data_IF_694460312026
#
_entry.id   IF_694460312026
#
_cell.length_a   1.000
_cell.length_b   1.000
_cell.length_c   1.000
_cell.angle_alpha   90.00
_cell.angle_beta   90.00
_cell.angle_gamma   90.00
#
_symmetry.space_group_name_H-M   'P 1'
#
loop_
_entity.id
_entity.type
_entity.pdbx_description
1 polymer ?
#
# COMPACT_ATOMS: atom_id res chain seq x y z
N UNK A 1 -8.02 -9.65 -26.99
CA UNK A 1 -8.14 -11.23 -26.76
C UNK A 1 -8.09 -11.61 -25.75
N UNK A 2 -8.68 -11.94 -24.09
CA UNK A 2 -8.68 -12.12 -23.14
C UNK A 2 -8.69 -13.43 -23.09
N UNK A 3 -7.49 -14.01 -22.85
CA UNK A 3 -7.74 -15.85 -22.58
C UNK A 3 -8.26 -15.91 -21.39
N UNK A 4 -10.11 -16.24 -21.39
CA UNK A 4 -10.53 -16.70 -20.29
C UNK A 4 -10.60 -18.02 -20.46
N UNK A 5 -9.31 -19.07 -19.76
CA UNK A 5 -9.21 -20.10 -19.78
C UNK A 5 -10.92 -20.78 -19.25
N UNK A 6 -11.36 -21.75 -19.80
CA UNK A 6 -12.85 -22.05 -19.77
C UNK A 6 -12.29 -22.95 -18.43
N UNK A 7 -13.20 -23.31 -17.50
CA UNK A 7 -13.06 -24.35 -16.55
C UNK A 7 -13.11 -25.65 -17.21
N UNK A 8 -12.04 -26.83 -16.86
CA UNK A 8 -12.63 -28.17 -17.20
C UNK A 8 -13.11 -28.44 -16.62
N UNK A 9 -14.56 -29.40 -17.18
CA UNK A 9 -15.13 -30.26 -16.21
C UNK A 9 -14.60 -31.38 -15.20
N UNK A 10 -13.61 -31.18 -14.85
CA UNK A 10 -12.88 -32.19 -13.80
C UNK A 10 -12.97 -30.82 -12.71
N UNK A 11 -12.47 -29.73 -13.42
CA UNK A 11 -12.71 -28.48 -12.15
C UNK A 11 -14.03 -28.09 -11.57
N UNK A 12 -14.80 -28.13 -12.18
CA UNK A 12 -16.29 -27.70 -12.03
C UNK A 12 -16.39 -28.85 -11.12
N UNK A 13 -16.69 -30.35 -11.39
CA UNK A 13 -16.71 -31.51 -10.56
C UNK A 13 -16.10 -31.24 -8.90
N UNK A 14 -14.82 -30.64 -8.90
CA UNK A 14 -13.98 -30.65 -7.76
C UNK A 14 -15.04 -29.71 -7.03
N UNK A 15 -15.18 -28.19 -7.37
CA UNK A 15 -15.69 -27.59 -7.42
C UNK A 15 -16.92 -27.99 -6.37
N UNK A 16 -17.86 -28.13 -6.92
CA UNK A 16 -19.49 -29.02 -6.52
C UNK A 16 -19.28 -29.52 -5.13
N UNK A 17 -18.19 -30.65 -5.46
CA UNK A 17 -17.85 -31.49 -4.41
C UNK A 17 -17.46 -30.54 -2.98
N UNK A 18 -16.63 -29.79 -3.39
CA UNK A 18 -16.05 -29.10 -2.02
C UNK A 18 -17.44 -28.05 -1.52
N UNK A 19 -18.44 -27.40 -2.59
CA UNK A 19 -18.73 -26.77 -1.94
C UNK A 19 -20.89 -27.08 -1.27
N UNK A 20 -20.92 -28.63 -1.31
CA UNK A 20 -21.39 -29.22 -1.09
C UNK A 20 -21.02 -30.21 0.03
N UNK A 21 -19.70 -29.95 0.61
CA UNK A 21 -19.22 -30.71 1.23
C UNK A 21 -19.99 -30.84 2.77
N UNK A 22 -20.15 -31.66 3.32
CA UNK A 22 -21.16 -31.89 4.58
C UNK A 22 -20.50 -31.64 6.18
N UNK A 23 -19.68 -30.53 6.19
CA UNK A 23 -18.70 -29.75 7.06
C UNK A 23 -19.92 -28.60 7.75
N UNK A 24 -20.36 -28.10 6.19
CA UNK A 24 -21.29 -26.99 6.71
C UNK A 24 -22.95 -27.26 7.24
N UNK A 25 -23.19 -28.41 6.98
CA UNK A 25 -24.45 -28.96 8.39
C UNK A 25 -23.81 -29.69 9.28
N UNK A 26 -22.72 -29.87 9.97
CA UNK A 26 -22.25 -30.00 11.18
C UNK A 26 -21.96 -28.87 11.81
N UNK A 27 -21.63 -27.63 11.68
CA UNK A 27 -21.76 -26.61 12.17
C UNK A 27 -22.78 -25.68 13.18
N UNK A 28 -23.31 -26.85 14.01
CA UNK A 28 -24.65 -26.32 14.45
C UNK A 28 -24.72 -26.10 16.23
N UNK A 29 -23.30 -25.92 16.67
CA UNK A 29 -23.02 -25.60 17.84
C UNK A 29 -21.70 -24.77 17.94
N UNK A 30 -21.44 -23.95 19.31
CA UNK A 30 -20.67 -23.12 19.47
C UNK A 30 -19.08 -23.90 19.66
N UNK A 31 -19.43 -25.45 20.16
CA UNK A 31 -17.61 -25.97 20.49
C UNK A 31 -17.87 -26.50 18.95
N UNK A 32 -18.75 -26.92 18.14
CA UNK A 32 -18.16 -26.90 16.48
C UNK A 32 -17.56 -26.58 15.51
N UNK A 33 -17.93 -25.22 15.95
CA UNK A 33 -17.50 -23.73 15.26
C UNK A 33 -15.67 -23.29 15.99
N UNK A 34 -15.77 -23.86 17.30
CA UNK A 34 -14.66 -23.55 17.80
C UNK A 34 -13.76 -24.76 17.02
N UNK A 35 -13.69 -25.43 17.43
CA UNK A 35 -13.15 -26.98 16.00
C UNK A 35 -12.55 -26.21 15.03
N UNK A 36 -13.37 -26.37 14.05
CA UNK A 36 -13.85 -26.01 13.55
C UNK A 36 -12.69 -24.78 13.00
N UNK A 37 -12.36 -23.72 13.23
CA UNK A 37 -11.85 -22.56 13.25
C UNK A 37 -10.00 -22.89 13.61
N UNK A 38 -10.16 -23.64 14.86
CA UNK A 38 -8.66 -23.94 14.92
C UNK A 38 -8.07 -24.53 13.66
N UNK A 39 -8.85 -25.45 13.09
CA UNK A 39 -8.57 -26.10 11.71
C UNK A 39 -8.21 -24.76 10.27
N UNK A 40 -9.11 -24.42 10.42
CA UNK A 40 -9.69 -23.29 8.94
C UNK A 40 -8.04 -22.39 9.29
N UNK A 41 -8.19 -21.96 10.77
CA UNK A 41 -7.29 -20.81 10.46
C UNK A 41 -5.60 -21.29 9.40
N UNK A 42 -5.10 -22.22 9.71
CA UNK A 42 -4.14 -22.84 8.29
C UNK A 42 -4.39 -22.39 6.91
N UNK A 43 -5.89 -22.72 6.45
CA UNK A 43 -5.58 -22.39 5.01
C UNK A 43 -6.03 -20.88 4.99
N UNK A 44 -6.15 -19.95 5.80
CA UNK A 44 -6.33 -18.70 5.75
C UNK A 44 -4.68 -18.47 6.00
N UNK A 45 -3.96 -18.87 6.60
CA UNK A 45 -2.68 -18.77 6.51
C UNK A 45 -2.08 -19.14 5.33
N UNK A 46 -2.55 -19.69 4.38
CA UNK A 46 -1.94 -20.67 3.48
C UNK A 46 -2.14 -20.03 2.26
N UNK A 47 -3.17 -19.17 2.34
CA UNK A 47 -3.92 -17.89 1.25
C UNK A 47 -2.99 -16.59 1.33
N UNK A 48 -3.00 -16.36 2.72
CA UNK A 48 -1.90 -15.14 2.89
C UNK A 48 -0.68 -15.89 2.18
N UNK A 49 0.34 -16.82 2.07
CA UNK A 49 1.39 -17.05 1.55
C UNK A 49 1.15 -17.06 0.00
N UNK A 50 0.01 -17.41 -0.95
CA UNK A 50 0.30 -17.19 -2.30
C UNK A 50 -0.39 -16.12 -2.33
N UNK A 51 -1.29 -15.14 -1.85
CA UNK A 51 -1.39 -13.52 -1.57
C UNK A 51 0.08 -12.69 -1.95
N UNK A 52 0.79 -13.22 -0.95
CA UNK A 52 2.08 -12.79 -0.80
C UNK A 52 3.27 -12.83 -1.63
N UNK A 53 3.04 -13.86 -1.98
CA UNK A 53 3.85 -14.73 -3.15
C UNK A 53 3.53 -14.36 -4.54
N UNK A 54 2.11 -14.08 -4.96
CA UNK A 54 2.10 -13.28 -5.85
C UNK A 54 2.05 -11.80 -5.89
N UNK A 55 1.93 -10.87 -4.57
CA UNK A 55 2.56 -9.66 -4.28
C UNK A 55 3.53 -9.61 -4.61
N UNK A 56 4.45 -10.57 -4.19
CA UNK A 56 5.89 -10.46 -4.11
C UNK A 56 6.47 -10.90 -6.14
N UNK A 57 6.20 -11.53 -6.55
CA UNK A 57 6.38 -12.28 -7.98
C UNK A 57 5.31 -11.04 -9.15
N UNK A 58 4.54 -10.07 -8.96
CA UNK A 58 3.61 -9.49 -9.57
C UNK A 58 3.44 -8.02 -9.22
N UNK A 59 3.67 -7.58 -8.33
CA UNK A 59 3.95 -6.21 -7.55
C UNK A 59 5.20 -6.22 -7.91
N UNK A 60 5.87 -6.88 -7.98
CA UNK A 60 7.91 -6.63 -8.42
C UNK A 60 7.67 -5.90 -9.38
N UNK A 61 7.77 -4.54 -9.57
CA UNK A 61 7.99 -3.84 -10.91
C UNK A 61 7.56 -3.93 -12.44
N UNK A 62 6.16 -4.06 -12.56
CA UNK A 62 5.49 -3.31 -13.42
C UNK A 62 4.72 -1.82 -12.77
N UNK A 63 5.63 -1.21 -12.57
CA UNK A 63 5.26 0.08 -11.63
C UNK A 63 4.82 0.96 -12.91
N UNK A 64 3.59 1.82 -12.49
CA UNK A 64 3.34 2.37 -13.60
C UNK A 64 3.90 3.86 -13.49
N UNK A 65 4.80 4.55 -12.64
CA UNK A 65 5.10 5.68 -12.23
C UNK A 65 6.63 5.13 -12.93
N UNK A 66 7.56 3.94 -13.08
CA UNK A 66 8.66 4.35 -13.83
C UNK A 66 8.39 4.83 -15.52
N UNK A 67 7.14 3.71 -16.16
CA UNK A 67 7.24 4.32 -17.34
C UNK A 67 6.95 5.80 -17.17
N UNK A 68 5.79 6.04 -16.24
CA UNK A 68 5.49 7.91 -16.24
C UNK A 68 6.94 8.39 -16.05
N UNK A 69 7.85 8.18 -15.49
CA UNK A 69 9.29 8.66 -15.64
C UNK A 69 10.02 8.76 -16.68
N UNK A 70 10.00 7.36 -17.16
CA UNK A 70 10.58 7.65 -18.79
C UNK A 70 9.79 8.50 -19.62
N UNK A 71 9.02 8.60 -19.68
CA UNK A 71 7.81 8.87 -20.55
C UNK A 71 8.33 10.64 -20.24
N UNK A 72 8.22 11.31 -18.85
CA UNK A 72 8.87 12.53 -18.15
C UNK A 72 10.34 12.96 -18.42
N UNK A 73 11.30 11.57 -19.08
CA UNK A 73 12.39 12.28 -19.28
C UNK A 73 13.27 12.31 -17.97
N UNK A 74 12.70 11.68 -16.77
CA UNK A 74 13.03 11.58 -15.20
C UNK A 74 14.23 11.10 -14.99
N UNK A 75 15.27 10.86 -14.34
CA UNK A 75 15.87 9.72 -13.88
C UNK A 75 15.86 9.05 -13.49
N UNK A 76 16.27 7.68 -13.78
CA UNK A 76 15.57 6.21 -13.22
C UNK A 76 16.25 5.72 -12.16
N UNK A 77 17.75 6.11 -12.48
CA UNK A 77 18.97 5.65 -11.99
C UNK A 77 18.86 5.11 -10.37
N UNK A 78 18.16 6.52 -9.82
CA UNK A 78 18.37 6.32 -8.20
C UNK A 78 17.35 5.24 -7.70
N UNK A 79 15.89 5.00 -8.15
CA UNK A 79 15.16 4.13 -7.75
C UNK A 79 15.57 2.95 -8.24
N UNK A 80 16.01 2.73 -9.35
CA UNK A 80 16.28 1.28 -9.92
C UNK A 80 17.31 0.60 -9.16
N UNK A 81 18.33 1.57 -9.03
CA UNK A 81 19.57 1.25 -7.96
C UNK A 81 19.20 0.94 -6.50
N UNK A 82 18.02 1.62 -5.95
CA UNK A 82 17.80 1.35 -4.62
C UNK A 82 16.92 -0.21 -4.60
N UNK A 83 16.01 -0.39 -5.71
CA UNK A 83 15.20 -1.71 -6.25
C UNK A 83 16.44 -2.95 -6.14
N UNK A 84 17.44 -2.69 -7.22
CA UNK A 84 18.15 -3.59 -6.88
C UNK A 84 19.07 -4.11 -5.76
N UNK A 85 19.51 -3.59 -4.41
CA UNK A 85 20.26 -3.69 -3.58
C UNK A 85 19.30 -3.96 -2.99
N UNK A 86 18.10 -3.49 -2.74
CA UNK A 86 17.02 -4.57 -2.34
C UNK A 86 16.74 -6.21 -2.77
N UNK A 87 17.19 -6.47 -3.53
CA UNK A 87 16.81 -7.70 -4.65
C UNK A 87 18.25 -8.33 -4.58
N UNK A 88 19.10 -7.80 -4.24
CA UNK A 88 20.42 -8.58 -3.59
C UNK A 88 20.93 -8.86 -1.93
N UNK A 89 18.87 -8.68 -1.27
CA UNK A 89 19.29 -9.05 0.16
C UNK A 89 19.77 -7.91 0.95
N UNK A 90 19.99 -6.98 0.61
CA UNK A 90 20.01 -5.56 1.24
C UNK A 90 18.60 -5.03 2.47
N UNK A 91 19.08 -4.37 3.40
CA UNK A 91 17.73 -3.86 4.09
C UNK A 91 17.30 -2.63 4.00
N UNK A 92 16.06 -1.98 3.80
CA UNK A 92 15.47 -1.05 2.93
C UNK A 92 16.60 0.10 3.55
N UNK A 93 16.82 -0.19 4.87
CA UNK A 93 17.66 1.18 5.86
C UNK A 93 19.31 1.33 4.98
N UNK A 94 19.91 0.36 4.91
CA UNK A 94 21.07 0.26 4.25
C UNK A 94 21.10 0.73 2.89
N UNK A 95 19.86 -0.08 1.97
CA UNK A 95 19.97 0.40 0.39
C UNK A 95 19.92 1.99 0.25
N UNK A 96 18.49 3.19 1.11
CA UNK A 96 18.56 4.29 1.15
C UNK A 96 20.16 5.31 1.81
N UNK A 97 20.93 4.66 2.36
CA UNK A 97 21.98 5.24 2.58
C UNK A 97 22.64 5.86 0.93
N UNK A 98 22.58 5.11 -0.02
CA UNK A 98 23.01 5.87 -1.12
C UNK A 98 23.46 7.31 -1.40
N UNK A 99 24.48 7.83 -1.73
CA UNK A 99 24.68 9.36 -2.27
C UNK A 99 23.28 9.92 -3.36
N UNK A 100 22.88 9.01 -4.21
CA UNK A 100 22.48 9.19 -5.48
C UNK A 100 20.51 9.32 -5.05
N UNK A 101 20.50 8.84 -3.52
CA UNK A 101 19.23 8.98 -2.88
C UNK A 101 19.29 10.57 -2.00
N UNK A 102 18.27 11.63 -2.90
CA UNK A 102 18.39 12.78 -1.30
C UNK A 102 17.92 12.73 -0.12
N UNK A 103 18.70 13.30 1.06
CA UNK A 103 18.13 13.25 1.97
C UNK A 103 16.67 13.00 2.58
N UNK A 104 15.83 14.73 1.91
CA UNK A 104 14.42 14.35 2.12
C UNK A 104 14.03 13.21 1.51
N UNK A 105 14.65 12.44 0.65
CA UNK A 105 13.46 11.13 -0.08
C UNK A 105 13.86 10.31 1.36
N UNK A 106 15.11 10.16 1.32
CA UNK A 106 15.75 8.90 2.70
C UNK A 106 15.02 8.81 4.42
N UNK A 107 14.82 10.50 4.49
CA UNK A 107 13.75 10.72 6.18
C UNK A 107 12.70 9.92 5.85
N UNK A 108 12.52 10.57 4.48
CA UNK A 108 10.53 10.63 4.54
C UNK A 108 10.22 8.73 4.78
N UNK A 109 10.99 7.80 4.00
CA UNK A 109 10.75 6.66 3.70
C UNK A 109 11.38 5.98 4.79
N UNK A 110 12.34 6.37 5.70
CA UNK A 110 12.92 5.63 7.36
C UNK A 110 11.46 6.26 7.99
N UNK A 111 10.93 7.52 7.86
CA UNK A 111 10.09 7.87 9.18
C UNK A 111 9.17 6.42 8.93
N UNK A 112 8.75 6.01 7.39
CA UNK A 112 7.08 5.74 7.00
C UNK A 112 7.96 4.42 7.77
N UNK A 113 9.27 3.45 7.23
CA UNK A 113 9.69 2.52 7.44
C UNK A 113 9.91 2.11 8.99
N UNK A 114 10.12 3.13 10.23
CA UNK A 114 9.82 3.08 11.69
C UNK A 114 8.79 2.92 11.97
N UNK A 115 7.57 3.94 11.80
CA UNK A 115 6.36 3.31 12.03
C UNK A 115 5.92 2.04 11.59
N UNK A 116 6.24 1.69 10.45
CA UNK A 116 5.88 0.10 10.02
C UNK A 116 6.20 -0.77 10.85
N UNK A 117 7.23 -0.66 11.59
CA UNK A 117 8.11 -1.69 11.90
C UNK A 117 7.96 -1.83 13.27
N UNK A 118 7.92 -0.63 13.91
CA UNK A 118 7.95 -0.49 15.23
C UNK A 118 6.67 0.14 16.09
N UNK A 119 5.99 1.02 15.16
CA UNK A 119 4.80 1.33 15.67
C UNK A 119 3.65 0.66 16.34
N UNK A 120 3.02 1.02 17.47
CA UNK A 120 1.80 0.27 17.76
C UNK A 120 1.23 0.33 16.42
N UNK A 121 -0.59 -0.48 16.41
CA UNK A 121 -1.33 -0.84 15.78
C UNK A 121 -1.97 0.61 15.48
N UNK A 122 -2.61 1.32 16.17
CA UNK A 122 -2.95 2.41 15.82
C UNK A 122 -2.33 3.41 15.24
N UNK A 123 -0.73 3.62 15.81
CA UNK A 123 0.21 4.50 15.44
C UNK A 123 0.26 4.62 13.41
N UNK A 124 0.18 3.12 13.16
CA UNK A 124 0.74 2.57 11.74
C UNK A 124 -0.82 3.05 11.17
N UNK A 125 -1.78 2.51 11.48
CA UNK A 125 -3.23 2.95 11.42
C UNK A 125 -3.62 4.53 10.80
N UNK A 126 -3.06 5.13 12.20
CA UNK A 126 -3.10 6.71 11.73
C UNK A 126 -1.90 7.06 10.61
N UNK A 127 -0.54 6.32 10.98
CA UNK A 127 0.20 6.97 9.60
C UNK A 127 -0.69 6.24 8.12
N UNK A 128 -1.50 5.79 8.08
CA UNK A 128 -1.65 5.18 6.97
C UNK A 128 -2.98 5.79 6.25
N UNK A 129 -3.94 6.26 7.40
CA UNK A 129 -5.09 7.14 6.95
C UNK A 129 -4.40 7.90 6.92
N UNK A 130 -4.22 9.42 7.86
CA UNK A 130 -4.05 10.10 7.65
C UNK A 130 -2.77 10.55 6.44
N UNK A 131 -1.91 10.05 6.59
CA UNK A 131 -0.90 10.40 5.80
C UNK A 131 -0.60 10.28 4.71
N UNK A 132 -2.01 8.90 3.94
CA UNK A 132 -1.82 8.54 2.44
C UNK A 132 -3.28 8.30 2.43
N UNK A 133 -4.44 8.02 3.11
CA UNK A 133 -6.16 7.50 2.78
C UNK A 133 -6.79 8.77 2.31
N UNK A 134 -6.28 9.99 3.65
CA UNK A 134 -7.08 11.33 3.72
C UNK A 134 -6.67 12.14 2.96
N UNK A 135 -5.56 12.41 2.73
CA UNK A 135 -4.67 13.60 2.30
C UNK A 135 -4.12 13.48 0.97
N UNK A 136 -3.80 12.17 0.26
CA UNK A 136 -3.95 12.00 -1.10
C UNK A 136 -5.00 12.48 -2.31
N UNK A 137 -6.07 12.32 -2.14
CA UNK A 137 -6.79 12.74 -3.24
C UNK A 137 -7.25 14.07 -3.24
N UNK A 138 -6.76 14.96 -2.05
CA UNK A 138 -6.86 16.20 -2.40
C UNK A 138 -5.53 16.73 -3.02
N UNK A 139 -4.67 16.19 -2.72
CA UNK A 139 -2.97 16.66 -3.02
C UNK A 139 -2.65 15.98 -4.27
N UNK A 140 -3.51 15.38 -5.01
CA UNK A 140 -3.88 14.86 -6.09
C UNK A 140 -4.52 15.70 -7.12
N UNK A 141 -5.29 16.14 -6.44
CA UNK A 141 -6.67 17.17 -7.07
C UNK A 141 -6.09 18.32 -7.31
N UNK A 142 -4.61 18.43 -6.78
CA UNK A 142 -4.15 20.03 -6.82
C UNK A 142 -2.85 19.56 -7.41
N UNK A 143 -1.84 18.48 -7.88
CA UNK A 143 -1.10 18.49 -8.95
C UNK A 143 -1.53 17.94 -10.23
N UNK A 144 -2.40 17.00 -10.48
CA UNK A 144 -3.07 17.00 -11.47
C UNK A 144 -3.48 18.29 -11.76
N UNK A 145 -4.48 19.54 -11.53
CA UNK A 145 -4.77 20.66 -12.02
C UNK A 145 -3.21 21.31 -12.62
N UNK A 146 -2.26 21.62 -11.70
CA UNK A 146 -1.13 21.94 -12.52
C UNK A 146 -0.47 21.43 -13.18
N UNK A 147 -0.33 20.54 -13.51
CA UNK A 147 -0.06 19.36 -14.93
C UNK A 147 -0.53 19.83 -15.92
N UNK A 148 -2.05 19.79 -15.52
CA UNK A 148 -2.85 20.35 -17.04
C UNK A 148 -2.59 21.62 -17.63
N UNK A 149 -2.41 22.39 -16.87
CA UNK A 149 -2.26 23.66 -17.16
C UNK A 149 -1.01 23.67 -17.53
N UNK A 150 0.20 23.16 -17.25
CA UNK A 150 1.76 23.39 -17.84
C UNK A 150 1.67 22.89 -18.96
N UNK A 151 1.06 22.30 -19.78
CA UNK A 151 1.20 21.26 -21.26
C UNK A 151 2.59 20.48 -21.66
N UNK A 152 2.77 20.28 -20.27
CA UNK A 152 3.70 19.65 -20.79
C UNK A 152 3.20 17.68 -20.59
N UNK A 153 4.21 16.96 -21.55
CA UNK A 153 3.93 15.75 -21.82
C UNK A 153 3.85 14.52 -20.59
N UNK A 154 2.75 14.15 -19.70
CA UNK A 154 2.88 13.93 -18.44
C UNK A 154 1.61 12.49 -18.88
N UNK A 155 1.14 12.32 -19.51
CA UNK A 155 -0.19 11.73 -19.60
C UNK A 155 -0.29 10.14 -18.53
N UNK A 156 1.08 9.79 -18.73
CA UNK A 156 1.02 8.49 -17.67
C UNK A 156 0.70 9.06 -16.32
N UNK A 157 1.35 9.86 -15.55
CA UNK A 157 1.63 10.28 -14.65
C UNK A 157 -0.05 10.97 -14.12
N UNK A 158 -0.43 12.21 -15.34
CA UNK A 158 -2.14 12.51 -14.79
C UNK A 158 -2.98 10.91 -15.07
N UNK A 159 -3.17 9.66 -15.90
CA UNK A 159 -3.46 8.89 -16.03
C UNK A 159 -3.57 8.08 -14.27
N UNK A 160 -2.04 7.88 -13.81
CA UNK A 160 -1.92 7.48 -12.38
C UNK A 160 -2.79 8.11 -11.57
N UNK A 161 -2.06 9.64 -11.44
CA UNK A 161 -2.91 10.48 -10.26
C UNK A 161 -4.42 10.41 -10.00
N UNK A 162 -5.12 10.83 -11.59
CA UNK A 162 -6.19 10.33 -11.78
C UNK A 162 -7.31 9.37 -11.51
N UNK A 163 -6.61 8.16 -11.60
CA UNK A 163 -7.01 6.88 -11.40
C UNK A 163 -6.97 6.44 -10.01
N UNK A 164 -5.53 7.07 -9.27
CA UNK A 164 -6.03 7.29 -7.96
C UNK A 164 -7.51 8.12 -7.47
N UNK A 165 -7.43 9.24 -7.23
CA UNK A 165 -8.48 10.01 -7.22
C UNK A 165 -9.97 9.17 -7.09
N UNK A 166 -10.20 8.82 -8.31
CA UNK A 166 -11.55 7.69 -8.84
C UNK A 166 -11.56 6.21 -7.91
N UNK A 167 -10.25 5.98 -7.97
CA UNK A 167 -10.41 4.56 -6.99
C UNK A 167 -10.31 4.72 -5.32
N UNK A 168 -9.80 5.83 -5.22
CA UNK A 168 -9.48 5.34 -3.29
C UNK A 168 -10.55 6.59 -2.50
N UNK A 169 -11.20 7.41 -3.80
CA UNK A 169 -12.00 8.46 -3.07
C UNK A 169 -12.89 8.34 -2.08
N UNK A 170 -13.81 6.81 -2.72
CA UNK A 170 -15.20 6.53 -2.00
C UNK A 170 -15.08 5.19 -1.10
N UNK A 171 -13.89 4.34 -0.92
CA UNK A 171 -14.26 3.31 -0.47
C UNK A 171 -12.92 3.31 0.63
N UNK A 172 -12.22 3.63 0.46
CA UNK A 172 -10.61 3.12 1.50
C UNK A 172 -11.00 3.88 2.63
N UNK A 173 -10.82 5.06 2.68
CA UNK A 173 -10.91 6.60 3.36
C UNK A 173 -11.97 6.08 4.90
N UNK A 174 -13.31 5.58 4.15
CA UNK A 174 -13.88 5.50 5.43
C UNK A 174 -13.45 3.95 6.07
N UNK A 175 -13.07 3.48 5.52
CA UNK A 175 -12.62 2.28 5.88
C UNK A 175 -11.37 1.60 6.73
N UNK A 176 -10.34 2.62 6.29
CA UNK A 176 -9.47 2.98 7.06
C UNK A 176 -9.69 3.84 8.47
N UNK A 177 -10.70 5.18 8.17
CA UNK A 177 -10.85 5.62 9.50
C UNK A 177 -11.20 4.71 10.81
N UNK A 178 -12.28 4.08 9.80
CA UNK A 178 -13.06 2.86 11.08
C UNK A 178 -12.12 1.97 11.55
N UNK A 179 -11.09 1.62 10.65
CA UNK A 179 -9.70 0.81 11.78
C UNK A 179 -9.03 0.89 12.25
N UNK A 180 -8.80 2.58 12.71
CA UNK A 180 -8.18 3.47 13.66
C UNK A 180 -9.29 3.59 14.73
N UNK A 181 -10.31 3.93 14.64
CA UNK A 181 -11.48 4.45 15.60
C UNK A 181 -11.58 2.84 16.39
N UNK A 182 -11.56 1.65 15.27
CA UNK A 182 -11.18 0.88 16.38
C UNK A 182 -10.27 0.03 17.36
N UNK A 183 -9.11 0.08 16.31
CA UNK A 183 -7.60 0.09 17.21
C UNK A 183 -7.77 1.12 18.38
N UNK A 184 -8.08 2.72 18.39
CA UNK A 184 -7.98 3.88 19.63
C UNK A 184 -9.09 2.87 20.78
N UNK A 185 -10.28 2.66 20.09
CA UNK A 185 -10.96 2.08 20.92
C UNK A 185 -11.67 2.54 22.36
N UNK A 186 -11.38 4.38 22.21
CA UNK A 186 -11.66 5.63 22.90
C UNK A 186 -10.69 5.47 23.81
N UNK A 187 -9.82 4.91 23.87
CA UNK A 187 -8.86 5.35 24.93
C UNK A 187 -7.95 7.01 24.34
N UNK A 188 -7.90 7.60 25.46
CA UNK A 188 -7.70 8.74 25.25
C UNK A 188 -5.55 8.96 25.07
N UNK A 189 -5.20 7.77 25.56
CA UNK A 189 -3.68 7.40 25.51
C UNK A 189 -3.71 7.20 24.06
N UNK A 190 -4.11 6.11 23.29
CA UNK A 190 -3.70 5.75 21.67
C UNK A 190 -4.27 6.60 21.20
N UNK A 191 -5.44 7.59 20.76
CA UNK A 191 -5.77 8.56 20.41
C UNK A 191 -4.80 9.93 20.04
N UNK A 192 -4.10 9.71 21.31
CA UNK A 192 -3.11 10.91 21.59
C UNK A 192 -1.80 10.51 20.61
N UNK A 193 -1.68 9.11 20.79
CA UNK A 193 0.09 8.65 20.30
C UNK A 193 -0.84 8.15 18.69
N UNK A 194 -1.77 7.97 18.46
CA UNK A 194 -2.45 7.87 16.83
C UNK A 194 -2.53 9.52 16.29
N UNK A 195 -2.31 10.53 16.70
CA UNK A 195 -2.74 12.42 16.32
C UNK A 195 -1.14 12.31 16.28
N UNK A 196 -0.50 12.45 17.13
CA UNK A 196 1.07 12.13 16.72
C UNK A 196 1.84 11.52 16.24
N UNK A 197 1.40 10.46 16.02
CA UNK A 197 2.08 9.72 14.65
C UNK A 197 1.05 10.55 13.19
N UNK A 198 0.23 10.98 13.25
CA UNK A 198 -0.80 11.08 12.25
C UNK A 198 0.31 12.41 11.59
N UNK A 199 0.53 13.95 13.08
CA UNK A 199 1.69 14.72 12.48
C UNK A 199 2.29 14.46 12.07
N UNK A 200 3.09 13.66 12.39
CA UNK A 200 4.92 13.09 11.88
C UNK A 200 4.75 12.76 10.73
N UNK A 201 3.57 12.17 10.24
CA UNK A 201 3.60 11.24 9.25
C UNK A 201 3.34 12.43 8.03
N UNK A 202 2.59 13.14 8.05
CA UNK A 202 2.61 14.51 7.58
C UNK A 202 3.51 15.76 7.20
N UNK A 203 4.54 15.63 8.79
CA UNK A 203 5.60 16.59 8.54
C UNK A 203 6.71 15.73 7.83
N UNK A 204 6.52 14.83 7.97
CA UNK A 204 7.65 13.82 7.00
C UNK A 204 7.62 14.68 5.62
N UNK A 205 6.16 14.36 5.65
CA UNK A 205 5.75 14.01 3.51
C UNK A 205 6.18 16.43 3.49
N UNK A 206 6.01 16.97 4.35
CA UNK A 206 6.35 18.16 4.19
C UNK A 206 7.91 18.47 4.04
N UNK A 207 8.72 17.60 4.63
CA UNK A 207 10.11 17.87 4.25
C UNK A 207 10.52 16.98 3.02
N UNK A 208 9.90 16.09 2.55
CA UNK A 208 10.15 15.35 1.27
C UNK A 208 9.80 16.41 0.67
N UNK A 209 8.31 17.23 0.36
CA UNK A 209 8.36 17.88 -0.66
C UNK A 209 9.09 19.62 -0.45
N UNK A 210 9.51 20.32 0.41
CA UNK A 210 10.70 21.22 0.82
C UNK A 210 11.69 20.68 -0.18
N UNK A 211 12.43 19.61 0.05
CA UNK A 211 13.66 19.08 -0.50
C UNK A 211 13.82 18.89 -2.22
N UNK A 212 12.30 18.78 -2.54
CA UNK A 212 12.02 18.34 -3.50
C UNK A 212 11.92 19.90 -4.70
N UNK A 213 11.37 20.74 -3.56
CA UNK A 213 10.96 22.36 -4.03
C UNK A 213 12.66 23.21 -4.26
N UNK A 214 13.22 22.66 -3.26
CA UNK A 214 14.96 23.38 -2.82
C UNK A 214 15.47 22.91 -4.54
N UNK A 215 15.43 21.82 -4.63
CA UNK A 215 16.02 20.91 -6.20
C UNK A 215 15.56 21.38 -7.28
N UNK A 216 14.03 21.66 -7.31
CA UNK A 216 13.33 22.74 -8.80
C UNK A 216 14.16 24.08 -8.36
N UNK A 217 14.56 24.84 -7.75
CA UNK A 217 15.32 26.05 -7.72
C UNK A 217 16.58 26.66 -8.50
N UNK A 218 17.65 25.36 -8.36
CA UNK A 218 19.16 25.08 -8.57
C UNK A 218 19.22 24.75 -10.11
#
# INVERSE_FOLDING_TARGET
MTVFMQNSRAFETVRDELLLHPVYKKLTSAEHVRLFMEHHVFAVWDFMRLLKRLQRELTVTDVPWLEAMEEAEADTAPIRGFLDRLRKGMTPWTALESPDIPESVRQFVNTTLDIALHGKPHQVAAAFFYGREDIIPDMFTHLVRELEESGKSAARLLYYLKRHIELDGDEHGPLAERLLSYLCAGDAGREREAMETAEQSLRSRIKLWDGVADSLTT
#
